data_IF_993584468050
#
_entry.id   IF_993584468050
#
_cell.length_a   1.000
_cell.length_b   1.000
_cell.length_c   1.000
_cell.angle_alpha   90.00
_cell.angle_beta   90.00
_cell.angle_gamma   90.00
#
_symmetry.space_group_name_H-M   'P 1'
#
loop_
_entity.id
_entity.type
_entity.pdbx_description
1 polymer ?
#
# COMPACT_ATOMS: atom_id res chain seq x y z
N UNK A 1 49.70 -61.32 -33.76
CA UNK A 1 48.28 -62.40 -34.43
C UNK A 1 47.48 -62.56 -33.25
N UNK A 2 46.19 -61.94 -33.36
CA UNK A 2 45.02 -61.81 -32.30
C UNK A 2 44.82 -62.19 -30.85
N UNK A 3 44.32 -61.40 -29.85
CA UNK A 3 43.69 -61.69 -29.04
C UNK A 3 42.42 -61.26 -29.28
N UNK A 4 41.26 -61.95 -28.54
CA UNK A 4 39.91 -62.02 -28.43
C UNK A 4 39.28 -61.05 -27.38
N UNK A 5 38.43 -60.02 -27.36
CA UNK A 5 37.19 -60.05 -26.60
C UNK A 5 36.91 -58.32 -25.98
N UNK A 6 35.58 -58.52 -26.49
CA UNK A 6 35.28 -57.21 -26.19
C UNK A 6 33.64 -56.93 -25.77
N UNK A 7 33.56 -57.07 -24.45
CA UNK A 7 32.09 -56.80 -24.01
C UNK A 7 31.99 -55.40 -24.27
N UNK A 8 30.81 -54.66 -23.90
CA UNK A 8 29.13 -54.99 -23.57
C UNK A 8 28.75 -54.10 -24.23
N UNK A 9 27.25 -54.69 -24.80
CA UNK A 9 25.91 -53.83 -24.99
C UNK A 9 25.25 -52.66 -24.19
N UNK A 10 25.07 -51.93 -24.76
CA UNK A 10 24.62 -50.31 -24.13
C UNK A 10 23.56 -49.70 -25.03
N UNK A 11 22.22 -50.39 -25.59
CA UNK A 11 21.19 -49.79 -26.53
C UNK A 11 20.33 -48.77 -25.27
N UNK A 12 20.00 -47.76 -25.54
CA UNK A 12 18.77 -46.86 -25.95
C UNK A 12 18.96 -45.62 -25.47
N UNK A 13 18.39 -44.54 -27.24
CA UNK A 13 17.88 -43.45 -27.36
C UNK A 13 17.90 -42.39 -26.29
N UNK A 14 18.00 -41.03 -26.73
CA UNK A 14 17.57 -39.93 -26.29
C UNK A 14 16.19 -39.55 -25.80
N UNK A 15 15.74 -38.91 -24.83
CA UNK A 15 14.51 -38.75 -24.62
C UNK A 15 15.15 -37.03 -24.01
N UNK A 16 14.72 -35.87 -24.75
CA UNK A 16 14.93 -35.01 -23.92
C UNK A 16 13.94 -34.03 -22.44
N UNK A 17 14.41 -33.59 -22.04
CA UNK A 17 13.43 -33.36 -21.07
C UNK A 17 12.79 -32.19 -20.96
N UNK A 18 11.37 -32.30 -21.03
CA UNK A 18 10.72 -31.00 -21.37
C UNK A 18 10.34 -30.13 -20.02
N UNK A 19 11.06 -29.02 -20.40
CA UNK A 19 11.41 -27.57 -19.47
C UNK A 19 10.43 -27.63 -18.88
N UNK A 20 11.20 -27.34 -17.07
CA UNK A 20 10.15 -26.61 -16.03
C UNK A 20 9.56 -24.92 -16.66
N UNK A 21 8.31 -25.19 -17.35
CA UNK A 21 7.08 -24.41 -17.14
C UNK A 21 7.16 -23.97 -15.95
N UNK A 22 7.63 -22.56 -15.89
CA UNK A 22 7.47 -21.95 -14.86
C UNK A 22 5.78 -21.35 -14.57
N UNK A 23 5.22 -21.57 -14.02
CA UNK A 23 3.96 -20.92 -14.01
C UNK A 23 3.99 -19.45 -13.22
N UNK A 24 4.25 -18.67 -14.08
CA UNK A 24 3.78 -17.33 -13.73
C UNK A 24 2.27 -17.23 -13.89
N UNK A 25 1.78 -17.35 -12.78
CA UNK A 25 0.36 -17.78 -12.41
C UNK A 25 -0.27 -16.18 -12.60
N UNK A 26 -1.19 -16.51 -14.37
CA UNK A 26 -1.58 -15.04 -14.26
C UNK A 26 -2.37 -14.47 -13.18
N UNK A 27 -2.36 -14.15 -12.18
CA UNK A 27 -3.54 -13.29 -11.06
C UNK A 27 -4.75 -13.26 -12.20
N UNK A 28 -5.67 -13.69 -11.31
CA UNK A 28 -7.27 -13.61 -12.34
C UNK A 28 -7.36 -12.13 -12.38
N UNK A 29 -8.14 -11.58 -13.41
CA UNK A 29 -8.37 -10.69 -13.87
C UNK A 29 -8.76 -9.35 -12.44
N UNK A 30 -8.11 -8.71 -12.25
CA UNK A 30 -8.96 -7.76 -10.84
C UNK A 30 -10.39 -7.20 -11.40
N UNK A 31 -11.08 -7.01 -11.01
CA UNK A 31 -12.33 -6.04 -10.85
C UNK A 31 -12.34 -4.63 -10.51
N UNK A 32 -12.95 -3.64 -11.63
CA UNK A 32 -12.68 -2.46 -11.32
C UNK A 32 -14.01 -2.38 -10.36
N UNK A 33 -13.51 -1.83 -9.69
CA UNK A 33 -14.68 -1.10 -8.54
C UNK A 33 -15.95 -0.03 -9.37
N UNK A 34 -17.28 -0.77 -9.70
CA UNK A 34 -18.03 0.50 -10.42
C UNK A 34 -18.91 1.05 -9.07
N UNK A 35 -18.77 0.81 -8.34
CA UNK A 35 -19.77 1.57 -6.76
C UNK A 35 -19.05 1.63 -5.91
N UNK A 36 -19.23 2.72 -4.75
CA UNK A 36 -18.56 3.21 -3.79
C UNK A 36 -19.04 2.14 -2.53
N UNK A 37 -18.18 1.89 -1.44
CA UNK A 37 -18.38 0.79 -0.58
C UNK A 37 -19.64 1.18 0.53
N UNK A 38 -20.20 0.39 0.46
CA UNK A 38 -21.35 0.49 1.31
C UNK A 38 -21.48 1.08 3.08
N UNK A 39 -19.69 0.57 3.46
CA UNK A 39 -19.93 1.03 4.59
C UNK A 39 -18.88 2.38 4.93
N UNK A 40 -19.84 3.41 5.82
CA UNK A 40 -19.28 4.86 5.61
C UNK A 40 -17.53 4.98 6.41
N UNK A 41 -17.43 3.66 6.77
CA UNK A 41 -16.38 3.87 7.97
C UNK A 41 -14.89 3.54 6.44
N UNK A 42 -15.06 2.80 5.76
CA UNK A 42 -14.22 2.32 4.46
C UNK A 42 -14.56 3.49 3.41
N UNK A 43 -15.68 4.38 3.09
CA UNK A 43 -15.53 5.15 2.33
C UNK A 43 -14.88 6.27 3.13
N UNK A 44 -14.20 6.49 4.03
CA UNK A 44 -13.69 7.83 5.00
C UNK A 44 -12.61 7.71 4.77
N UNK A 45 -12.08 6.01 5.29
CA UNK A 45 -10.64 5.79 4.73
C UNK A 45 -10.40 5.37 3.70
N UNK A 46 -10.82 4.85 2.59
CA UNK A 46 -10.68 5.63 1.04
C UNK A 46 -10.57 6.70 0.61
N UNK A 47 -11.27 7.75 0.89
CA UNK A 47 -11.54 9.37 0.85
C UNK A 47 -9.92 9.84 1.35
N UNK A 48 -9.74 9.24 2.51
CA UNK A 48 -7.98 9.76 2.90
C UNK A 48 -6.69 9.17 2.19
N UNK A 49 -7.33 7.67 1.30
CA UNK A 49 -6.01 7.47 0.57
C UNK A 49 -6.02 8.35 -0.59
N UNK A 50 -7.21 8.79 -1.11
CA UNK A 50 -7.44 9.54 -2.35
C UNK A 50 -6.95 10.75 -1.92
N UNK A 51 -7.52 11.93 -0.73
CA UNK A 51 -6.47 12.44 -0.55
C UNK A 51 -5.00 12.29 -0.56
N UNK A 52 -4.38 11.77 -0.42
CA UNK A 52 -2.97 11.66 -0.30
C UNK A 52 -2.20 11.38 -1.74
N UNK A 53 -3.56 10.90 -2.68
CA UNK A 53 -3.51 10.29 -3.99
C UNK A 53 -3.39 12.13 -4.66
N UNK A 54 -4.49 12.82 -4.53
CA UNK A 54 -4.10 13.85 -5.20
C UNK A 54 -2.99 14.71 -4.76
N UNK A 55 -2.54 14.66 -3.60
CA UNK A 55 -1.13 15.59 -2.75
C UNK A 55 -0.59 15.34 -3.97
N UNK A 56 -0.24 13.54 -3.91
CA UNK A 56 0.86 13.22 -5.15
C UNK A 56 0.92 13.58 -6.22
N UNK A 57 -0.13 13.78 -7.35
CA UNK A 57 -0.51 14.21 -8.58
C UNK A 57 -0.25 15.70 -8.44
N UNK A 58 -0.10 16.62 -7.46
CA UNK A 58 0.18 18.08 -7.19
C UNK A 58 1.58 18.04 -7.05
N UNK A 59 2.59 17.15 -7.09
CA UNK A 59 4.27 17.32 -6.56
C UNK A 59 4.33 16.38 -5.04
N UNK A 60 3.57 16.14 -4.48
CA UNK A 60 3.66 15.45 -3.09
C UNK A 60 4.26 14.52 -2.50
N UNK A 61 5.05 13.28 -3.96
CA UNK A 61 4.92 12.15 -3.54
C UNK A 61 6.24 11.67 -2.41
N UNK A 62 6.15 12.45 -1.98
CA UNK A 62 7.17 12.28 -0.74
C UNK A 62 6.33 12.39 0.16
N UNK A 63 4.97 12.83 0.27
CA UNK A 63 4.29 12.16 1.22
C UNK A 63 4.43 10.63 1.57
N UNK A 64 4.28 10.24 2.81
CA UNK A 64 4.38 8.79 3.60
C UNK A 64 2.99 8.57 4.16
N UNK A 65 2.23 7.47 4.15
CA UNK A 65 1.16 6.92 4.82
C UNK A 65 1.99 5.70 5.64
N UNK A 66 1.17 5.47 6.68
CA UNK A 66 1.97 4.03 7.93
C UNK A 66 0.58 4.09 8.21
N UNK A 67 -0.28 2.78 7.47
CA UNK A 67 -1.62 2.40 8.28
C UNK A 67 -1.95 1.53 8.56
N UNK A 68 -2.42 1.21 9.61
CA UNK A 68 -2.19 -0.26 10.90
C UNK A 68 -3.10 -0.19 11.14
N UNK A 69 -3.48 -1.15 12.53
CA UNK A 69 -4.85 -1.33 13.09
C UNK A 69 -4.72 -0.93 14.38
N UNK A 70 -5.66 -0.57 14.94
CA UNK A 70 -5.64 -0.24 16.70
C UNK A 70 -5.40 -1.72 17.30
N UNK A 71 -4.61 -1.32 18.35
CA UNK A 71 -4.76 -2.56 19.60
C UNK A 71 -5.70 -3.47 20.00
N UNK A 72 -7.46 -2.46 19.72
CA UNK A 72 -8.57 -3.24 19.72
C UNK A 72 -9.00 -4.18 18.47
N UNK A 73 -8.22 -3.77 16.96
CA UNK A 73 -8.78 -4.70 16.29
C UNK A 73 -9.79 -4.09 15.50
N UNK A 74 -10.11 -2.77 16.17
CA UNK A 74 -11.81 -2.69 15.41
C UNK A 74 -11.62 -1.01 14.98
N UNK A 75 -10.39 -0.35 15.13
CA UNK A 75 -10.16 0.85 14.03
C UNK A 75 -9.05 0.51 12.96
N UNK A 76 -9.04 1.05 11.70
CA UNK A 76 -8.23 1.03 11.23
C UNK A 76 -7.32 2.51 11.47
N UNK A 77 -6.39 2.59 11.37
CA UNK A 77 -5.31 3.89 11.74
C UNK A 77 -4.49 4.33 11.20
N UNK A 78 -4.27 6.11 10.51
CA UNK A 78 -3.22 5.96 9.49
C UNK A 78 -2.48 7.37 9.67
N UNK A 79 -1.08 6.69 9.96
CA UNK A 79 -0.29 8.12 10.26
C UNK A 79 0.10 8.45 9.18
N UNK A 80 0.49 10.03 8.37
CA UNK A 80 0.69 10.96 7.17
C UNK A 80 2.06 11.57 8.07
N UNK A 81 3.24 11.58 7.02
CA UNK A 81 4.58 11.98 7.67
C UNK A 81 5.09 12.15 5.94
N UNK A 82 6.35 12.76 5.97
CA UNK A 82 6.86 12.67 4.91
C UNK A 82 8.82 11.68 4.85
N UNK A 83 8.90 11.39 3.93
CA UNK A 83 9.76 10.43 3.04
C UNK A 83 11.03 10.64 4.10
N UNK A 84 11.66 12.00 4.74
CA UNK A 84 12.66 11.79 5.48
C UNK A 84 12.66 11.78 7.04
N UNK A 85 10.97 11.40 7.28
CA UNK A 85 10.66 11.02 8.69
C UNK A 85 10.30 9.32 8.57
N UNK A 86 10.64 8.44 8.11
CA UNK A 86 10.42 7.11 7.86
C UNK A 86 11.54 6.03 7.96
N UNK A 87 11.58 5.25 8.59
CA UNK A 87 12.69 4.05 8.75
C UNK A 87 12.75 3.25 7.44
N UNK A 88 13.75 2.65 7.43
CA UNK A 88 14.40 2.02 5.79
C UNK A 88 12.88 0.60 5.42
N UNK A 89 11.84 0.70 5.98
CA UNK A 89 10.59 -0.40 5.59
C UNK A 89 10.09 0.70 5.07
N UNK A 90 10.35 1.88 4.78
CA UNK A 90 9.32 3.37 3.76
C UNK A 90 8.06 3.65 4.97
N UNK A 91 7.49 2.87 5.99
CA UNK A 91 6.46 3.35 6.36
C UNK A 91 6.46 3.78 7.77
N UNK A 92 7.74 2.86 8.86
CA UNK A 92 7.62 3.53 10.33
C UNK A 92 8.25 4.56 10.49
N UNK A 93 7.34 5.81 11.09
CA UNK A 93 7.81 7.12 11.00
C UNK A 93 8.86 7.29 12.28
N UNK A 94 10.29 7.82 12.23
CA UNK A 94 11.05 7.81 13.24
C UNK A 94 11.16 8.57 14.29
N UNK A 95 10.33 9.97 14.02
CA UNK A 95 9.62 10.71 14.73
C UNK A 95 8.02 10.79 14.95
N UNK A 96 7.34 11.24 16.50
CA UNK A 96 6.24 11.02 16.08
C UNK A 96 5.90 12.85 16.89
N UNK A 97 7.17 13.68 16.92
CA UNK A 97 6.93 15.31 17.70
C UNK A 97 5.67 15.80 16.27
N UNK A 98 4.88 16.72 16.98
CA UNK A 98 3.99 17.18 16.40
C UNK A 98 4.58 18.41 15.07
N UNK A 99 4.11 18.49 13.89
CA UNK A 99 4.52 19.00 12.31
C UNK A 99 5.28 17.96 11.32
N UNK A 100 5.64 17.10 12.53
CA UNK A 100 6.01 15.94 12.12
C UNK A 100 5.16 15.13 11.16
N UNK A 101 4.13 14.81 11.57
CA UNK A 101 3.25 13.62 11.64
C UNK A 101 1.75 14.04 12.10
N UNK A 102 0.94 13.63 11.09
CA UNK A 102 -0.77 14.06 11.48
C UNK A 102 -1.10 12.21 11.21
N UNK A 103 -2.04 12.35 12.37
CA UNK A 103 -2.90 10.91 12.70
C UNK A 103 -4.32 11.02 11.99
N UNK A 104 -4.96 9.94 12.09
CA UNK A 104 -6.54 9.69 11.49
C UNK A 104 -6.70 8.27 11.90
N UNK A 105 -8.03 8.41 12.82
CA UNK A 105 -8.33 7.08 12.65
C UNK A 105 -10.00 6.72 12.72
N UNK A 106 -9.95 5.97 12.05
CA UNK A 106 -11.24 5.61 11.39
C UNK A 106 -12.74 5.38 12.34
N UNK A 107 -12.64 5.56 14.06
CA UNK A 107 -13.15 6.21 14.88
C UNK A 107 -13.53 7.00 14.56
N UNK A 108 -13.36 8.14 13.95
CA UNK A 108 -13.40 10.05 13.90
C UNK A 108 -14.08 10.09 12.30
N UNK A 109 -14.33 8.55 11.69
CA UNK A 109 -15.34 9.09 10.35
C UNK A 109 -14.90 10.25 9.33
N UNK A 110 -15.47 11.25 9.35
CA UNK A 110 -15.47 12.46 8.39
C UNK A 110 -14.56 13.73 8.90
N UNK A 111 -14.51 13.46 9.79
CA UNK A 111 -13.70 15.06 11.34
C UNK A 111 -12.02 14.34 10.83
N UNK A 112 -11.71 14.25 9.75
CA UNK A 112 -10.46 13.73 9.32
C UNK A 112 -8.95 15.58 10.29
N UNK A 113 -8.17 14.41 10.93
CA UNK A 113 -7.38 15.33 11.48
C UNK A 113 -8.06 16.21 12.64
N UNK A 114 -8.97 16.32 13.09
CA UNK A 114 -10.07 16.63 14.28
C UNK A 114 -10.73 17.76 13.52
N UNK A 115 -10.97 17.99 12.01
CA UNK A 115 -11.83 19.25 11.52
C UNK A 115 -13.25 18.54 11.45
N UNK A 116 -13.74 19.41 12.09
CA UNK A 116 -15.25 19.47 11.75
C UNK A 116 -15.97 19.58 10.56
N UNK A 117 -15.27 20.50 10.11
CA UNK A 117 -16.17 21.38 8.47
C UNK A 117 -15.67 20.22 7.49
N UNK A 118 -14.72 19.20 7.43
CA UNK A 118 -14.59 18.14 7.08
C UNK A 118 -15.63 17.18 5.92
N UNK A 119 -16.84 17.25 7.05
CA UNK A 119 -18.04 16.58 6.57
C UNK A 119 -18.35 16.63 4.85
N UNK A 120 -18.47 15.78 4.24
CA UNK A 120 -19.00 15.80 2.41
C UNK A 120 -17.91 15.94 1.50
N UNK A 121 -16.64 16.51 2.05
CA UNK A 121 -15.49 16.85 1.34
C UNK A 121 -14.93 15.58 0.33
N UNK A 122 -14.59 15.97 -0.91
CA UNK A 122 -14.18 15.03 -1.47
C UNK A 122 -12.65 15.21 -1.08
N UNK A 123 -11.98 13.49 -1.91
CA UNK A 123 -10.26 13.41 -1.71
C UNK A 123 -9.68 15.19 -1.78
N UNK A 124 -9.68 15.58 -3.35
CA UNK A 124 -9.64 16.55 -3.69
C UNK A 124 -9.42 18.11 -2.86
N UNK A 125 -10.99 18.30 -2.26
CA UNK A 125 -10.99 19.46 -1.31
C UNK A 125 -10.29 19.37 0.24
N UNK A 126 -9.93 17.54 0.08
CA UNK A 126 -9.31 17.33 1.36
C UNK A 126 -7.77 17.74 1.33
N UNK A 127 -7.45 17.69 0.11
CA UNK A 127 -6.12 17.87 -0.37
C UNK A 127 -5.67 19.14 -0.22
N UNK A 128 -6.28 20.09 -0.77
CA UNK A 128 -6.22 21.68 -0.64
C UNK A 128 -6.32 21.87 0.74
N UNK A 129 -7.09 21.54 1.67
CA UNK A 129 -7.35 21.86 3.57
C UNK A 129 -5.77 21.20 4.09
N UNK A 130 -5.20 20.01 3.61
CA UNK A 130 -3.91 19.39 4.13
C UNK A 130 -2.72 20.27 3.41
N UNK A 131 -2.88 21.38 2.52
CA UNK A 131 -1.61 22.17 2.09
C UNK A 131 -2.09 23.42 2.98
N UNK A 132 -2.98 23.72 3.10
CA UNK A 132 -3.41 25.00 3.86
C UNK A 132 -3.08 24.70 5.73
N UNK A 133 -3.57 23.56 6.32
CA UNK A 133 -3.54 23.56 7.67
C UNK A 133 -2.28 22.78 7.85
N UNK A 134 -1.40 22.23 6.84
CA UNK A 134 -0.85 21.63 7.39
C UNK A 134 0.92 21.60 6.39
N UNK A 135 1.22 23.40 6.55
CA UNK A 135 1.71 24.03 5.38
C UNK A 135 3.31 23.09 5.81
N UNK A 136 3.88 23.06 6.81
CA UNK A 136 5.49 22.56 7.16
C UNK A 136 5.56 21.23 6.46
N UNK A 137 4.31 20.70 6.83
CA UNK A 137 4.55 18.91 6.22
C UNK A 137 4.23 19.00 4.51
N UNK A 138 3.55 19.43 4.53
CA UNK A 138 3.44 19.91 2.43
C UNK A 138 4.65 19.78 1.96
N UNK A 139 5.43 21.14 2.84
CA UNK A 139 6.44 21.42 2.00
C UNK A 139 7.87 20.60 2.15
N UNK A 140 7.48 19.40 3.01
CA UNK A 140 8.95 18.53 3.36
C UNK A 140 8.21 17.07 2.48
N UNK A 141 7.21 17.60 1.97
CA UNK A 141 6.91 16.08 1.11
C UNK A 141 6.82 16.46 -0.30
N UNK A 142 7.02 17.61 -0.59
CA UNK A 142 7.26 17.90 -1.92
C UNK A 142 8.27 17.19 -2.87
N UNK A 143 8.14 16.98 -4.00
CA UNK A 143 9.05 16.23 -4.97
C UNK A 143 8.28 15.36 -5.48
N UNK A 144 9.25 14.37 -6.32
CA UNK A 144 9.02 13.33 -7.15
C UNK A 144 9.20 12.20 -6.68
N UNK A 145 8.67 11.21 -6.35
CA UNK A 145 9.01 9.91 -5.92
C UNK A 145 7.90 8.62 -6.53
N UNK A 146 7.39 8.12 -7.90
CA UNK A 146 6.84 7.94 -8.74
C UNK A 146 7.35 5.94 -8.65
N UNK A 147 7.66 5.60 -7.90
CA UNK A 147 7.79 4.37 -7.04
C UNK A 147 6.82 4.28 -6.04
N UNK A 148 6.58 5.49 -5.09
CA UNK A 148 6.03 5.31 -4.00
C UNK A 148 4.56 5.99 -4.92
N UNK A 149 4.44 6.59 -5.50
CA UNK A 149 3.44 7.21 -6.16
C UNK A 149 2.32 6.28 -7.05
N UNK A 150 3.20 4.88 -7.24
CA UNK A 150 2.30 3.87 -8.13
C UNK A 150 1.95 2.82 -6.83
N UNK A 151 3.02 2.72 -5.94
CA UNK A 151 2.48 1.85 -5.17
C UNK A 151 1.36 2.76 -4.20
N UNK A 152 1.15 3.69 -4.12
CA UNK A 152 -0.09 3.71 -3.36
C UNK A 152 -1.20 4.11 -4.14
N UNK A 153 -1.26 4.49 -5.46
CA UNK A 153 -1.85 4.07 -6.29
C UNK A 153 -2.68 3.07 -6.43
N UNK A 154 -1.75 1.65 -6.13
CA UNK A 154 -1.99 -0.06 -6.41
C UNK A 154 -3.06 0.12 -5.07
N UNK A 155 -2.71 0.31 -3.97
CA UNK A 155 -3.07 0.43 -2.76
C UNK A 155 -4.41 0.75 -2.60
N UNK A 156 -4.66 2.83 -3.18
CA UNK A 156 -6.08 3.15 -3.09
C UNK A 156 -6.92 1.97 -4.29
N UNK A 157 -6.56 1.53 -5.15
CA UNK A 157 -7.46 0.56 -5.96
C UNK A 157 -8.04 -0.27 -5.75
N UNK A 158 -7.15 -1.34 -4.64
CA UNK A 158 -7.24 -2.21 -3.60
C UNK A 158 -8.48 -1.61 -2.70
N UNK A 159 -7.95 -0.61 -1.60
CA UNK A 159 -9.09 -0.21 -1.09
C UNK A 159 -10.75 0.67 -1.22
N UNK A 160 -10.68 0.81 -2.99
CA UNK A 160 -11.32 1.46 -3.29
C UNK A 160 -12.71 0.04 -3.82
N UNK A 161 -11.87 -1.37 -4.10
CA UNK A 161 -12.79 -2.43 -3.48
C UNK A 161 -14.06 -2.63 -2.49
N UNK A 162 -13.89 -1.61 -1.12
CA UNK A 162 -14.94 -1.16 -0.24
C UNK A 162 -14.77 -2.42 0.80
N UNK A 163 -14.36 -3.02 0.81
CA UNK A 163 -14.32 -3.87 1.90
C UNK A 163 -13.30 -3.61 2.69
N UNK A 164 -13.70 -3.76 4.30
CA UNK A 164 -12.34 -3.44 5.58
C UNK A 164 -11.24 -3.98 5.12
N UNK A 165 -10.99 -5.24 4.91
CA UNK A 165 -9.65 -6.21 4.75
C UNK A 165 -8.95 -5.95 3.32
N UNK A 166 -9.67 -4.91 2.31
CA UNK A 166 -8.90 -4.39 1.11
C UNK A 166 -7.96 -2.88 1.63
N UNK A 167 -8.41 -2.80 3.13
CA UNK A 167 -7.83 -1.67 3.30
C UNK A 167 -6.42 -1.40 3.83
N UNK A 168 -5.23 -0.80 3.50
CA UNK A 168 -3.85 -1.31 3.95
C UNK A 168 -3.42 -1.24 4.99
N UNK A 169 -2.84 -2.01 5.64
CA UNK A 169 -2.54 -2.22 7.43
C UNK A 169 -1.02 -2.96 6.99
N UNK A 170 0.05 -1.77 7.71
CA UNK A 170 1.40 -2.09 7.15
C UNK A 170 1.76 -2.57 8.92
N UNK A 171 1.34 -2.32 9.84
CA UNK A 171 1.63 -2.29 11.15
C UNK A 171 0.17 -2.97 12.00
N UNK A 172 0.03 -3.58 12.97
CA UNK A 172 -0.52 -3.77 14.32
C UNK A 172 -0.21 -3.76 15.65
N UNK A 173 -1.00 -3.67 16.58
CA UNK A 173 0.19 -4.11 18.09
C UNK A 173 0.10 -5.55 18.64
N UNK A 174 -0.60 -6.56 17.46
CA UNK A 174 -1.06 -8.30 17.53
C UNK A 174 -0.40 -8.36 16.16
N UNK A 175 0.16 -9.95 16.55
CA UNK A 175 0.67 -10.84 14.65
C UNK A 175 -0.77 -10.40 13.70
N UNK A 176 0.20 -9.92 12.95
CA UNK A 176 -0.72 -9.84 11.49
C UNK A 176 0.23 -10.94 10.59
N UNK A 177 -0.73 -11.81 10.29
CA UNK A 177 -0.74 -12.96 9.01
C UNK A 177 -0.17 -12.21 7.58
N UNK A 178 1.13 -11.00 7.92
CA UNK A 178 1.40 -10.05 6.81
C UNK A 178 1.83 -10.79 5.47
N UNK A 179 2.11 -12.38 5.44
CA UNK A 179 2.82 -12.95 4.26
C UNK A 179 2.24 -12.88 3.24
N UNK A 180 1.19 -12.56 2.75
CA UNK A 180 0.01 -12.03 1.71
C UNK A 180 -0.54 -11.13 1.34
N UNK A 181 -0.28 -10.18 2.17
CA UNK A 181 -1.39 -9.17 2.32
C UNK A 181 -1.09 -7.74 1.21
N UNK A 182 -0.06 -7.08 1.30
CA UNK A 182 0.97 -6.13 0.59
C UNK A 182 2.18 -6.17 0.17
N UNK A 183 2.50 -5.85 -0.19
CA UNK A 183 4.58 -5.54 -1.21
C UNK A 183 4.63 -4.35 -0.16
N UNK A 184 5.65 -4.61 0.08
CA UNK A 184 5.84 -3.05 1.14
C UNK A 184 6.20 -2.24 0.02
N UNK A 185 6.25 -0.70 0.58
CA UNK A 185 6.80 0.41 -0.10
C UNK A 185 7.80 0.71 -0.28
N UNK A 186 8.47 1.21 -1.21
CA UNK A 186 9.90 0.98 -2.28
C UNK A 186 10.60 2.02 -1.53
#
# INVERSE_FOLDING_TARGET
MSWKTRLQSGLLRTASSPERNAAEGHAAPREVPHQRADDPTVRACVRLLGMVHELHKAGYQRLRISPGMAPSGVHWRCTITHAGNVMTDGYTPVSSEAGQVVRYSSASGDAYFGWHDAAGRTARELATCFIERFPALARASAGRDWRYAGWLTEMLGRAEQGRPADLPVLFADYPLDCAEILPPPP
#
